data_IF_553702803540
#
_entry.id   IF_553702803540
#
_cell.length_a   1.000
_cell.length_b   1.000
_cell.length_c   1.000
_cell.angle_alpha   90.00
_cell.angle_beta   90.00
_cell.angle_gamma   90.00
#
_symmetry.space_group_name_H-M   'P 1'
#
loop_
_entity.id
_entity.type
_entity.pdbx_description
1 polymer ?
#
# COMPACT_ATOMS: atom_id res chain seq x y z
N UNK A 1 -19.65 23.83 -16.96
CA UNK A 1 -18.63 25.15 -17.23
C UNK A 1 -17.74 24.33 -17.31
N UNK A 2 -16.57 24.07 -17.88
CA UNK A 2 -15.52 23.49 -17.19
C UNK A 2 -14.01 24.76 -16.49
N UNK A 3 -14.36 23.97 -15.10
CA UNK A 3 -13.57 24.90 -14.43
C UNK A 3 -11.78 24.75 -14.76
N UNK A 4 -11.24 25.21 -15.75
CA UNK A 4 -10.04 24.98 -16.21
C UNK A 4 -8.89 25.97 -15.69
N UNK A 5 -8.19 25.83 -15.16
CA UNK A 5 -7.38 26.73 -14.46
C UNK A 5 -6.45 27.48 -15.40
N UNK A 6 -6.58 29.27 -15.68
CA UNK A 6 -6.00 30.01 -16.80
C UNK A 6 -4.73 29.19 -16.95
N UNK A 7 -4.22 28.58 -18.43
CA UNK A 7 -3.14 28.85 -18.63
C UNK A 7 -2.31 27.52 -18.17
N UNK A 8 -3.12 26.70 -17.55
CA UNK A 8 -2.73 25.20 -17.47
C UNK A 8 -2.99 24.25 -19.16
N UNK A 9 -1.74 23.58 -19.13
CA UNK A 9 -1.80 23.18 -20.04
C UNK A 9 -1.91 21.20 -20.42
N UNK A 10 -1.54 21.29 -19.30
CA UNK A 10 -1.70 19.70 -18.57
C UNK A 10 -1.50 19.39 -17.44
N UNK A 11 -2.37 18.23 -17.09
CA UNK A 11 -1.85 17.42 -15.12
C UNK A 11 -1.62 16.07 -15.74
N UNK A 12 -0.11 15.82 -15.57
CA UNK A 12 -0.20 14.47 -15.82
C UNK A 12 0.80 13.79 -14.43
N UNK A 13 1.10 13.02 -14.48
CA UNK A 13 1.38 11.84 -13.44
C UNK A 13 2.40 10.97 -13.89
N UNK A 14 3.37 10.88 -12.91
CA UNK A 14 5.05 9.96 -12.85
C UNK A 14 4.82 8.99 -11.70
N UNK A 15 5.13 7.62 -12.24
CA UNK A 15 5.54 6.90 -10.76
C UNK A 15 6.80 5.91 -11.63
N UNK A 16 7.44 5.27 -10.94
CA UNK A 16 7.98 3.62 -11.34
C UNK A 16 7.31 2.94 -11.80
N UNK A 17 6.19 2.10 -11.34
CA UNK A 17 5.74 1.18 -11.94
C UNK A 17 4.34 1.33 -11.53
N UNK A 18 3.03 0.94 -12.29
CA UNK A 18 1.91 1.22 -12.41
C UNK A 18 1.44 -0.73 -12.17
N UNK A 19 0.93 -1.09 -11.09
CA UNK A 19 0.69 -2.29 -10.63
C UNK A 19 -0.89 -2.52 -10.58
N UNK A 20 -1.27 -3.66 -11.26
CA UNK A 20 -2.53 -4.00 -11.16
C UNK A 20 -3.62 -4.36 -10.20
N UNK A 21 -4.59 -3.71 -9.79
CA UNK A 21 -4.92 -4.58 -8.40
C UNK A 21 -4.45 -3.77 -6.78
N UNK A 22 -3.27 -2.89 -7.31
CA UNK A 22 -2.62 -2.35 -6.25
C UNK A 22 -2.96 -0.80 -5.57
N UNK A 23 -3.56 -0.64 -4.82
CA UNK A 23 -3.22 0.81 -4.15
C UNK A 23 -3.50 1.88 -4.50
N UNK A 24 -1.77 2.09 -5.37
CA UNK A 24 -1.31 3.29 -6.02
C UNK A 24 -1.88 3.30 -7.22
N UNK A 25 -1.93 2.26 -7.88
CA UNK A 25 -2.10 1.85 -9.58
C UNK A 25 -3.76 2.69 -9.20
N UNK A 26 -4.74 1.78 -8.77
CA UNK A 26 -5.90 2.59 -8.50
C UNK A 26 -6.18 3.97 -7.80
N UNK A 27 -5.46 4.06 -7.27
CA UNK A 27 -5.28 6.07 -6.99
C UNK A 27 -5.18 6.81 -8.44
N UNK A 28 -4.13 6.27 -9.31
CA UNK A 28 -3.01 7.25 -10.44
C UNK A 28 -4.03 6.89 -11.21
N UNK A 29 -5.14 5.66 -11.80
CA UNK A 29 -5.64 5.64 -12.63
C UNK A 29 -7.20 6.58 -12.35
N UNK A 30 -7.54 6.89 -10.84
CA UNK A 30 -8.92 7.73 -10.07
C UNK A 30 -8.40 9.14 -10.81
N UNK A 31 -7.48 9.35 -10.15
CA UNK A 31 -6.99 10.90 -10.54
C UNK A 31 -6.93 10.82 -11.88
N UNK A 32 -6.48 10.44 -13.07
CA UNK A 32 -6.56 10.13 -14.46
C UNK A 32 -7.89 10.44 -14.79
N UNK A 33 -8.94 9.42 -14.44
CA UNK A 33 -9.80 9.31 -14.84
C UNK A 33 -10.81 11.00 -14.48
N UNK A 34 -10.80 11.10 -13.50
CA UNK A 34 -11.18 12.93 -12.26
C UNK A 34 -10.55 14.33 -13.56
N UNK A 35 -9.20 14.12 -13.88
CA UNK A 35 -8.18 14.99 -14.61
C UNK A 35 -9.47 15.00 -16.01
N UNK A 36 -9.27 13.66 -16.72
CA UNK A 36 -9.83 13.80 -17.88
C UNK A 36 -11.62 13.84 -18.17
N UNK A 37 -11.91 13.95 -16.76
CA UNK A 37 -13.29 14.22 -16.97
C UNK A 37 -13.72 15.99 -16.62
N UNK A 38 -12.67 16.26 -16.19
CA UNK A 38 -12.60 17.98 -15.97
C UNK A 38 -11.84 18.83 -17.38
N UNK A 39 -11.71 18.06 -18.01
CA UNK A 39 -10.86 18.55 -19.42
C UNK A 39 -9.91 18.79 -19.54
N UNK A 40 -8.64 18.42 -18.19
CA UNK A 40 -7.41 18.19 -18.66
C UNK A 40 -6.96 17.49 -19.30
N UNK A 41 -6.09 17.42 -20.36
CA UNK A 41 -5.02 16.69 -20.64
C UNK A 41 -4.42 15.81 -19.25
N UNK A 42 -4.35 14.06 -19.41
CA UNK A 42 -3.79 13.93 -18.28
C UNK A 42 -3.37 12.59 -18.47
N UNK A 43 -2.35 11.98 -18.90
CA UNK A 43 -1.54 10.80 -19.17
C UNK A 43 -0.47 10.51 -17.70
N UNK A 44 -0.06 9.35 -17.56
CA UNK A 44 0.48 8.45 -16.92
C UNK A 44 1.39 8.35 -17.18
N UNK A 45 3.06 8.37 -16.88
CA UNK A 45 4.78 7.98 -17.47
C UNK A 45 5.06 7.11 -16.39
N UNK A 46 5.44 5.71 -16.92
CA UNK A 46 5.89 4.92 -16.07
C UNK A 46 7.57 4.25 -16.53
N UNK A 47 8.10 4.16 -16.01
CA UNK A 47 9.43 2.60 -16.21
C UNK A 47 8.56 1.18 -16.37
N UNK A 48 7.49 1.18 -15.48
CA UNK A 48 7.12 -0.51 -15.80
C UNK A 48 5.73 -0.09 -15.50
N UNK A 49 4.96 -1.35 -16.07
CA UNK A 49 3.39 -1.33 -15.94
C UNK A 49 3.08 -3.22 -16.13
N UNK A 50 2.19 -3.41 -15.19
CA UNK A 50 1.70 -4.82 -15.56
C UNK A 50 0.73 -4.55 -16.81
N UNK A 51 0.73 -5.58 -17.68
CA UNK A 51 0.31 -5.94 -18.83
C UNK A 51 -1.02 -5.56 -18.70
N UNK A 52 -1.74 -5.61 -17.65
CA UNK A 52 -3.25 -5.54 -17.80
C UNK A 52 -3.36 -4.22 -17.60
N UNK A 53 -2.74 -3.22 -17.32
CA UNK A 53 -2.84 -1.69 -17.13
C UNK A 53 -2.05 -0.77 -18.19
N UNK A 54 -1.01 -1.48 -18.89
CA UNK A 54 -0.22 -1.39 -19.76
C UNK A 54 -0.51 0.14 -20.49
N UNK A 55 -2.01 -0.48 -21.12
CA UNK A 55 -2.67 0.56 -22.01
C UNK A 55 -3.15 1.68 -21.61
N UNK A 56 -2.75 2.31 -20.86
CA UNK A 56 -3.30 3.56 -19.35
C UNK A 56 -2.50 4.19 -19.48
N UNK A 57 -1.04 4.02 -19.63
CA UNK A 57 0.49 4.52 -19.76
C UNK A 57 1.35 5.13 -20.65
N UNK A 58 2.06 6.05 -20.53
CA UNK A 58 3.29 6.05 -21.42
C UNK A 58 4.50 5.72 -21.02
N UNK A 59 5.53 5.48 -21.84
CA UNK A 59 7.37 5.54 -21.23
C UNK A 59 7.49 6.95 -20.79
N UNK A 60 8.57 6.80 -19.47
CA UNK A 60 8.71 7.91 -18.55
C UNK A 60 9.67 9.06 -19.50
N UNK A 61 10.37 8.49 -20.60
CA UNK A 61 10.99 8.89 -21.79
C UNK A 61 10.13 9.56 -22.49
N UNK A 62 8.98 9.29 -22.69
CA UNK A 62 7.95 10.71 -23.37
C UNK A 62 7.65 11.72 -22.64
N UNK A 63 7.54 11.90 -21.39
CA UNK A 63 7.50 13.09 -20.75
C UNK A 63 8.23 14.20 -21.18
N UNK A 64 9.55 14.11 -20.98
CA UNK A 64 10.37 14.74 -21.55
C UNK A 64 9.84 15.67 -22.68
N UNK A 65 9.33 15.24 -23.69
CA UNK A 65 8.52 15.65 -25.17
C UNK A 65 7.55 16.40 -24.65
N UNK A 66 6.74 15.98 -23.73
CA UNK A 66 5.29 16.82 -22.91
C UNK A 66 5.62 17.72 -21.65
N UNK A 67 6.52 17.89 -21.51
CA UNK A 67 7.21 18.48 -20.09
C UNK A 67 6.90 20.07 -20.88
N UNK A 68 6.09 20.82 -20.00
CA UNK A 68 6.29 21.94 -20.14
C UNK A 68 5.92 23.34 -18.32
N UNK A 69 6.49 24.07 -18.42
CA UNK A 69 6.00 25.28 -17.14
C UNK A 69 4.91 25.33 -16.77
N UNK A 70 3.96 25.33 -17.58
CA UNK A 70 2.52 25.57 -17.42
C UNK A 70 1.78 24.31 -17.05
N UNK A 71 2.62 22.95 -17.23
CA UNK A 71 1.93 21.74 -16.73
C UNK A 71 1.68 21.38 -14.94
N UNK A 72 1.51 20.69 -14.44
CA UNK A 72 0.88 20.17 -13.23
C UNK A 72 1.59 18.79 -13.49
N UNK A 73 2.93 18.26 -12.81
CA UNK A 73 2.98 16.72 -12.89
C UNK A 73 2.85 16.25 -11.42
N UNK A 74 1.87 15.58 -11.25
CA UNK A 74 1.87 14.97 -9.97
C UNK A 74 3.09 13.39 -9.71
N UNK A 75 3.92 13.57 -9.43
CA UNK A 75 4.86 12.71 -8.80
C UNK A 75 4.35 11.64 -7.69
N UNK A 76 4.22 10.32 -7.82
CA UNK A 76 3.58 9.27 -6.95
C UNK A 76 5.18 8.57 -6.08
N UNK A 77 5.35 9.46 -5.24
CA UNK A 77 6.58 9.00 -4.46
C UNK A 77 7.03 7.83 -3.38
N UNK A 78 7.30 6.45 -3.66
CA UNK A 78 7.22 5.64 -2.73
C UNK A 78 8.61 4.78 -2.39
N UNK A 79 9.73 5.00 -3.61
CA UNK A 79 11.16 4.94 -3.77
C UNK A 79 11.61 5.61 -4.53
N UNK A 80 12.95 5.97 -4.55
CA UNK A 80 13.48 6.70 -5.98
C UNK A 80 13.55 5.52 -7.09
N UNK A 81 13.22 6.49 -8.50
CA UNK A 81 13.69 5.41 -9.89
C UNK A 81 14.04 6.22 -10.88
N UNK A 82 14.41 5.86 -11.74
CA UNK A 82 14.65 6.40 -13.12
C UNK A 82 13.83 7.69 -13.74
N UNK A 83 12.33 7.01 -13.71
CA UNK A 83 11.16 7.72 -13.64
C UNK A 83 11.36 8.66 -12.97
N UNK A 84 11.51 9.02 -11.42
CA UNK A 84 11.40 10.09 -10.25
C UNK A 84 12.77 11.03 -10.66
N UNK A 85 13.79 10.27 -11.70
CA UNK A 85 15.05 11.32 -11.57
C UNK A 85 14.75 12.38 -13.14
N UNK A 86 14.37 11.63 -13.80
CA UNK A 86 13.83 12.35 -15.02
C UNK A 86 12.82 13.69 -14.59
N UNK A 87 11.84 13.52 -13.85
CA UNK A 87 10.48 14.32 -13.39
C UNK A 87 11.54 15.16 -12.50
N UNK A 88 12.24 14.82 -11.38
CA UNK A 88 13.15 16.23 -10.92
C UNK A 88 14.13 17.19 -11.70
N UNK A 89 14.18 16.73 -12.92
CA UNK A 89 14.66 17.72 -13.88
C UNK A 89 13.89 18.27 -14.89
N UNK A 90 12.44 18.03 -14.69
CA UNK A 90 11.61 18.81 -15.79
C UNK A 90 11.33 20.16 -15.01
N UNK A 91 10.53 21.27 -16.03
CA UNK A 91 10.51 22.56 -15.73
C UNK A 91 8.82 22.64 -15.23
N UNK A 92 8.09 21.51 -15.17
CA UNK A 92 6.88 21.27 -14.72
C UNK A 92 6.79 21.58 -13.39
N UNK A 93 5.21 22.28 -13.14
CA UNK A 93 5.13 22.33 -11.62
C UNK A 93 4.78 21.60 -10.55
N UNK A 94 5.75 20.63 -9.86
CA UNK A 94 5.57 19.21 -9.27
C UNK A 94 4.35 19.40 -7.78
N UNK A 95 3.36 18.64 -7.74
CA UNK A 95 2.86 18.05 -6.82
C UNK A 95 3.25 16.59 -6.42
N UNK A 96 4.00 16.55 -5.45
CA UNK A 96 4.08 14.98 -4.73
C UNK A 96 3.26 14.19 -3.86
N UNK A 97 3.19 12.90 -4.12
CA UNK A 97 1.76 11.84 -3.85
C UNK A 97 3.20 10.93 -2.87
N UNK A 98 3.16 11.34 -1.90
CA UNK A 98 4.13 10.42 -1.20
C UNK A 98 3.43 8.95 -0.37
N UNK A 99 3.72 7.94 -0.72
CA UNK A 99 3.21 6.79 -0.62
C UNK A 99 3.85 6.18 0.81
N UNK A 100 4.51 6.51 1.56
CA UNK A 100 5.38 6.27 2.25
C UNK A 100 6.55 5.09 2.41
N UNK A 101 7.47 5.61 2.87
CA UNK A 101 8.66 4.64 2.68
C UNK A 101 9.09 3.91 4.09
N UNK A 102 9.03 2.63 4.15
CA UNK A 102 9.13 2.05 5.62
C UNK A 102 10.46 2.22 6.20
N UNK A 103 10.75 2.82 7.40
CA UNK A 103 12.37 2.72 8.22
C UNK A 103 12.96 1.75 7.08
N UNK A 104 14.50 1.92 7.07
CA UNK A 104 15.14 0.84 6.71
C UNK A 104 15.48 -0.50 7.91
N UNK A 105 15.14 -0.19 8.85
CA UNK A 105 15.69 -0.53 9.80
C UNK A 105 14.86 -1.81 10.54
N UNK A 106 13.52 -1.94 9.95
CA UNK A 106 12.93 -3.11 9.98
C UNK A 106 13.54 -3.71 9.36
N UNK A 107 14.30 -4.05 8.50
CA UNK A 107 14.28 -4.71 7.27
C UNK A 107 15.97 -5.36 7.75
N UNK A 108 16.95 -4.89 8.50
CA UNK A 108 18.32 -5.28 9.05
C UNK A 108 18.18 -6.98 9.62
N UNK A 109 18.82 -7.33 8.91
CA UNK A 109 19.18 -9.14 9.30
C UNK A 109 18.30 -9.41 8.34
N UNK A 110 16.97 -9.24 7.74
CA UNK A 110 16.16 -9.72 6.95
C UNK A 110 16.28 -9.68 5.40
N UNK A 111 16.61 -8.24 5.12
CA UNK A 111 16.52 -7.88 3.54
C UNK A 111 17.54 -6.64 3.50
N UNK A 112 18.67 -7.34 3.01
CA UNK A 112 19.51 -6.43 2.52
C UNK A 112 19.74 -4.88 1.55
N UNK A 113 18.77 -5.75 0.58
CA UNK A 113 18.74 -4.88 -0.78
C UNK A 113 17.40 -3.73 -0.29
N UNK A 114 16.47 -4.06 0.15
CA UNK A 114 15.38 -3.12 0.40
C UNK A 114 15.71 -2.06 2.25
N UNK A 115 16.38 -2.83 3.06
CA UNK A 115 17.70 -1.74 3.75
C UNK A 115 17.56 -0.25 2.43
N UNK A 116 18.94 -1.00 1.86
CA UNK A 116 19.25 -0.01 0.80
C UNK A 116 18.58 1.09 0.10
N UNK A 117 17.72 0.07 -0.29
CA UNK A 117 16.58 1.05 -1.38
C UNK A 117 15.43 1.70 -0.46
N UNK A 118 15.54 1.58 0.59
CA UNK A 118 14.28 2.50 1.45
C UNK A 118 15.04 3.83 2.39
N UNK A 119 15.92 3.43 2.63
CA UNK A 119 17.70 4.19 2.60
C UNK A 119 17.62 4.96 1.84
N UNK A 120 17.84 5.08 0.45
CA UNK A 120 18.36 5.58 -0.93
C UNK A 120 16.71 6.25 -0.74
N UNK A 121 15.81 6.00 -1.17
CA UNK A 121 14.39 6.85 -1.48
C UNK A 121 14.14 7.94 0.15
N UNK A 122 14.17 7.43 0.59
CA UNK A 122 14.43 8.43 2.51
C UNK A 122 15.38 9.69 2.00
N UNK A 123 16.37 9.65 1.61
CA UNK A 123 17.34 10.34 1.20
C UNK A 123 16.98 11.14 -0.14
N UNK A 124 16.25 10.39 -1.13
CA UNK A 124 15.99 10.91 -2.47
C UNK A 124 14.72 11.78 -1.84
N UNK A 125 14.05 11.59 -1.45
CA UNK A 125 12.60 12.20 -0.56
C UNK A 125 13.40 13.84 0.11
N UNK A 126 14.27 14.09 0.62
CA UNK A 126 14.70 15.05 0.73
C UNK A 126 15.48 16.36 -0.37
N UNK A 127 15.11 15.37 -1.44
CA UNK A 127 15.75 16.52 -2.30
C UNK A 127 14.94 17.00 -3.34
N UNK A 128 14.00 16.55 -3.01
CA UNK A 128 12.48 16.82 -3.44
C UNK A 128 11.77 18.46 -3.22
N UNK A 129 12.27 18.80 -1.68
CA UNK A 129 11.68 19.88 -0.72
C UNK A 129 11.99 21.14 -1.76
N UNK A 130 12.91 21.56 -2.33
CA UNK A 130 12.68 23.06 -3.18
C UNK A 130 12.49 22.48 -4.23
N UNK A 131 11.51 21.56 -4.96
CA UNK A 131 11.65 21.18 -6.01
C UNK A 131 9.99 21.32 -6.36
N UNK A 132 9.13 20.48 -4.92
CA UNK A 132 8.13 20.32 -4.62
C UNK A 132 6.50 21.84 -4.52
N UNK A 133 5.51 22.32 -5.32
CA UNK A 133 4.80 23.23 -4.59
C UNK A 133 3.87 22.38 -3.63
N UNK A 134 3.81 21.65 -3.89
CA UNK A 134 2.58 20.30 -2.60
C UNK A 134 3.36 19.25 -2.92
N UNK A 135 3.34 18.94 -1.27
CA UNK A 135 3.70 17.51 -1.17
C UNK A 135 2.56 16.55 -0.34
N UNK A 136 1.80 15.93 -0.73
CA UNK A 136 0.57 15.16 -0.18
C UNK A 136 0.90 14.11 0.33
N UNK A 137 0.30 13.32 1.44
CA UNK A 137 0.29 12.16 2.34
C UNK A 137 -0.79 11.43 2.21
N UNK A 138 -0.74 9.94 1.88
CA UNK A 138 -1.58 9.40 1.76
C UNK A 138 -2.60 9.32 3.53
N UNK A 139 -2.04 9.63 4.38
CA UNK A 139 -2.72 9.82 5.78
C UNK A 139 -1.67 10.84 6.42
N UNK A 140 -2.77 11.35 7.35
CA UNK A 140 -2.43 12.54 8.94
C UNK A 140 -0.68 12.05 9.03
N UNK A 141 -0.70 10.69 9.33
CA UNK A 141 0.99 10.07 9.70
C UNK A 141 1.81 10.23 8.66
N UNK A 142 1.84 10.21 6.71
CA UNK A 142 2.69 10.55 6.20
C UNK A 142 2.58 12.18 6.05
N UNK A 143 1.40 12.90 6.17
CA UNK A 143 1.81 14.55 6.32
C UNK A 143 2.72 15.24 6.89
N UNK A 144 2.32 14.57 8.67
CA UNK A 144 3.58 14.93 9.54
C UNK A 144 4.64 14.22 9.03
N UNK A 145 4.80 13.39 8.70
CA UNK A 145 6.38 13.08 8.32
C UNK A 145 6.81 13.81 6.97
N UNK A 146 6.32 14.43 6.03
CA UNK A 146 6.49 15.49 4.78
C UNK A 146 7.07 16.33 5.93
N UNK A 147 6.74 16.81 7.08
CA UNK A 147 6.50 17.90 7.95
C UNK A 147 7.63 17.72 8.36
N UNK A 148 8.37 17.27 9.19
CA UNK A 148 9.11 16.46 9.69
C UNK A 148 11.01 16.27 8.88
N UNK A 149 10.19 16.13 7.33
CA UNK A 149 11.47 15.77 6.44
C UNK A 149 11.70 17.34 6.14
N UNK A 150 10.86 18.78 5.76
CA UNK A 150 10.87 19.81 5.52
C UNK A 150 10.22 20.44 4.53
N UNK A 151 9.79 19.43 4.19
CA UNK A 151 8.15 20.14 3.15
C UNK A 151 7.65 21.09 3.50
N UNK A 152 7.57 22.60 2.92
CA UNK A 152 7.06 23.67 3.76
C UNK A 152 5.85 23.94 3.59
N UNK A 153 4.84 22.99 2.39
CA UNK A 153 3.37 22.92 2.18
C UNK A 153 2.78 21.31 1.96
N UNK A 154 2.45 20.92 3.23
CA UNK A 154 2.10 19.72 2.77
C UNK A 154 0.19 19.23 3.34
N UNK A 155 -0.57 18.64 2.68
CA UNK A 155 -1.60 18.38 3.40
C UNK A 155 -2.08 16.96 2.87
N UNK A 156 -3.17 16.51 2.91
CA UNK A 156 -3.78 14.72 3.02
C UNK A 156 -4.12 14.17 1.77
N UNK A 157 -4.02 13.80 1.02
CA UNK A 157 -4.77 13.14 -0.01
C UNK A 157 -5.12 11.68 0.33
N UNK A 158 -5.94 10.99 1.02
CA UNK A 158 -6.09 10.17 1.41
C UNK A 158 -6.56 8.59 0.02
N UNK A 159 -6.03 7.67 0.14
CA UNK A 159 -6.46 6.65 -0.77
C UNK A 159 -7.58 6.34 -0.29
N UNK A 160 -7.98 6.28 -2.25
CA UNK A 160 -9.53 5.51 -2.31
C UNK A 160 -9.59 4.34 -2.83
N UNK A 161 -9.51 3.54 -1.83
CA UNK A 161 -9.22 2.28 -2.37
C UNK A 161 -10.36 1.31 -3.10
N UNK A 162 -10.44 0.40 -4.42
CA UNK A 162 -11.40 0.30 -5.01
C UNK A 162 -11.56 -1.47 -3.99
N UNK A 163 -12.86 -1.53 -3.85
CA UNK A 163 -13.39 -2.62 -3.40
C UNK A 163 -14.24 -4.21 -3.91
N UNK A 164 -13.90 -3.43 -5.02
CA UNK A 164 -14.67 -4.19 -6.05
C UNK A 164 -13.98 -5.81 -6.15
N UNK A 165 -12.68 -5.99 -5.66
CA UNK A 165 -12.26 -7.32 -5.41
C UNK A 165 -12.70 -8.54 -4.48
N UNK A 166 -13.63 -7.20 -3.44
CA UNK A 166 -14.43 -8.00 -2.31
C UNK A 166 -15.82 -8.11 -2.63
N UNK A 167 -16.43 -7.68 -3.92
CA UNK A 167 -18.02 -7.68 -4.55
C UNK A 167 -17.87 -9.12 -5.56
N UNK A 168 -16.95 -10.34 -5.13
CA UNK A 168 -16.69 -11.31 -5.66
C UNK A 168 -17.60 -12.74 -5.02
N UNK A 169 -17.86 -13.45 -5.41
CA UNK A 169 -18.93 -14.96 -4.77
C UNK A 169 -17.53 -15.56 -4.32
N UNK A 170 -17.66 -15.85 -2.70
CA UNK A 170 -17.02 -16.24 -1.79
C UNK A 170 -16.39 -17.58 -2.35
N UNK A 171 -15.16 -18.03 -1.91
CA UNK A 171 -14.64 -19.66 -2.44
C UNK A 171 -15.35 -20.62 -1.38
N UNK A 172 -16.27 -21.29 -1.97
CA UNK A 172 -17.01 -22.06 -1.19
C UNK A 172 -15.96 -23.23 -0.29
N UNK A 173 -15.22 -23.44 -0.70
CA UNK A 173 -14.37 -24.51 -0.10
C UNK A 173 -13.98 -23.57 1.31
N UNK A 174 -13.11 -22.85 0.63
CA UNK A 174 -12.45 -21.70 2.02
C UNK A 174 -13.49 -21.59 3.23
N UNK A 175 -14.79 -20.77 2.35
CA UNK A 175 -15.50 -20.68 3.82
C UNK A 175 -16.05 -21.95 4.52
N UNK A 176 -16.46 -23.16 3.96
CA UNK A 176 -16.86 -24.12 4.70
C UNK A 176 -15.66 -24.42 5.50
N UNK A 177 -14.33 -24.73 5.52
CA UNK A 177 -13.51 -24.93 6.34
C UNK A 177 -13.20 -24.17 7.55
N UNK A 178 -13.71 -23.11 7.26
CA UNK A 178 -13.76 -21.91 8.59
C UNK A 178 -15.00 -21.29 9.31
N UNK A 179 -16.32 -21.66 8.25
CA UNK A 179 -17.93 -21.24 9.04
C UNK A 179 -17.80 -22.65 9.86
N UNK A 180 -17.37 -22.81 11.45
CA UNK A 180 -17.80 -23.12 12.55
C UNK A 180 -17.62 -22.39 13.47
N UNK A 181 -18.23 -22.90 14.72
CA UNK A 181 -18.38 -21.96 15.62
C UNK A 181 -17.07 -21.71 16.97
N UNK A 182 -16.16 -21.57 15.41
CA UNK A 182 -14.64 -21.29 16.48
C UNK A 182 -14.36 -19.60 15.96
N UNK A 183 -14.06 -18.83 16.83
CA UNK A 183 -13.74 -17.39 16.64
C UNK A 183 -12.07 -17.28 15.37
N UNK A 184 -12.67 -16.66 14.52
CA UNK A 184 -11.76 -16.35 13.78
C UNK A 184 -11.14 -15.30 13.42
N UNK A 185 -9.49 -15.04 13.30
CA UNK A 185 -9.20 -13.37 13.89
C UNK A 185 -8.40 -13.53 12.61
N UNK A 186 -8.51 -12.41 12.00
CA UNK A 186 -7.69 -11.90 10.27
C UNK A 186 -6.84 -11.37 10.32
N UNK A 187 -5.69 -11.86 9.99
CA UNK A 187 -4.87 -10.58 9.25
C UNK A 187 -4.69 -10.57 8.00
N UNK A 188 -4.45 -9.58 7.13
CA UNK A 188 -4.47 -8.65 5.71
C UNK A 188 -3.49 -8.10 5.74
N UNK A 189 -2.24 -8.78 4.98
CA UNK A 189 -1.09 -7.53 4.40
C UNK A 189 0.03 -8.34 4.42
N UNK A 190 1.24 -7.93 3.57
CA UNK A 190 2.32 -8.98 2.92
C UNK A 190 3.15 -9.36 4.52
N UNK A 191 3.77 -10.39 4.40
CA UNK A 191 4.39 -10.80 5.33
C UNK A 191 6.01 -9.97 5.54
N UNK A 192 5.95 -9.08 6.49
CA UNK A 192 6.92 -8.39 6.33
C UNK A 192 7.04 -8.24 8.24
N UNK A 193 8.60 -7.44 8.47
CA UNK A 193 8.61 -7.14 10.10
C UNK A 193 8.16 -6.01 10.48
N UNK A 194 7.47 -5.11 9.58
CA UNK A 194 6.72 -3.58 10.19
C UNK A 194 5.43 -4.36 9.94
N UNK A 195 4.65 -5.18 9.96
CA UNK A 195 3.47 -5.89 10.50
C UNK A 195 3.63 -6.41 11.59
N UNK A 196 4.51 -6.62 12.01
CA UNK A 196 4.75 -6.93 13.34
C UNK A 196 3.95 -8.52 13.39
N UNK A 197 3.96 -9.65 12.65
CA UNK A 197 3.00 -10.91 12.39
C UNK A 197 4.05 -11.70 14.01
N UNK A 198 4.88 -11.50 14.45
CA UNK A 198 5.50 -12.20 15.28
C UNK A 198 4.32 -11.86 16.97
N UNK A 199 4.10 -10.58 16.90
CA UNK A 199 3.51 -10.02 17.68
C UNK A 199 2.07 -10.21 17.95
N UNK A 200 1.55 -10.76 16.59
CA UNK A 200 0.07 -11.14 16.19
C UNK A 200 -0.15 -12.74 16.95
N UNK A 201 1.05 -13.47 15.97
CA UNK A 201 0.69 -14.37 16.44
C UNK A 201 1.01 -15.20 18.50
N UNK A 202 1.90 -14.36 19.31
CA UNK A 202 2.21 -14.26 20.74
C UNK A 202 0.62 -13.83 20.91
N UNK A 203 -0.05 -12.29 20.33
CA UNK A 203 -1.05 -12.27 21.34
C UNK A 203 -2.85 -13.00 21.04
N UNK A 204 -2.46 -13.59 19.97
CA UNK A 204 -3.32 -15.16 19.54
C UNK A 204 -2.94 -15.89 20.30
N UNK A 205 -1.63 -16.26 20.90
CA UNK A 205 -1.32 -17.65 22.08
C UNK A 205 -2.38 -17.05 22.68
N UNK A 206 -1.84 -15.76 23.67
CA UNK A 206 -2.02 -15.76 25.05
C UNK A 206 -4.08 -15.48 25.00
N UNK A 207 -4.78 -14.74 23.90
CA UNK A 207 -5.61 -14.87 23.77
C UNK A 207 -6.47 -16.12 23.93
N UNK A 208 -6.03 -16.93 23.25
CA UNK A 208 -6.46 -18.97 22.98
C UNK A 208 -6.19 -19.96 24.22
N UNK A 209 -5.15 -19.05 25.17
CA UNK A 209 -4.81 -19.52 26.24
C UNK A 209 -5.58 -19.32 27.42
N UNK A 210 -5.94 -17.95 27.66
CA UNK A 210 -6.57 -17.51 28.57
C UNK A 210 -7.82 -17.04 28.58
N UNK A 211 -8.57 -17.00 27.50
CA UNK A 211 -9.88 -16.36 27.05
C UNK A 211 -11.09 -17.33 26.16
N UNK A 212 -10.51 -18.03 24.70
CA UNK A 212 -11.44 -18.75 24.02
C UNK A 212 -10.08 -19.37 23.29
N UNK A 213 -10.34 -21.14 23.91
CA UNK A 213 -9.44 -22.20 23.27
C UNK A 213 -10.13 -22.33 21.64
N UNK A 214 -11.16 -21.96 21.48
CA UNK A 214 -11.93 -22.13 20.39
C UNK A 214 -11.68 -21.36 19.50
N UNK A 215 -10.49 -20.72 19.46
CA UNK A 215 -10.01 -19.41 18.13
C UNK A 215 -9.32 -19.78 17.56
N UNK A 216 -9.21 -19.36 16.18
CA UNK A 216 -7.91 -19.20 15.12
C UNK A 216 -7.25 -18.19 14.74
N UNK A 217 -6.04 -18.01 14.11
CA UNK A 217 -5.26 -16.59 13.66
C UNK A 217 -5.15 -17.68 12.36
N UNK A 218 -6.02 -16.36 11.11
CA UNK A 218 -5.70 -16.68 9.54
C UNK A 218 -5.09 -15.60 8.77
N UNK A 219 -3.80 -15.76 9.03
CA UNK A 219 -2.70 -14.96 8.21
C UNK A 219 -2.76 -14.45 6.97
N UNK A 220 -2.75 -13.90 6.02
CA UNK A 220 -2.98 -13.74 4.67
C UNK A 220 -2.29 -12.93 4.12
N UNK A 221 -1.58 -13.11 2.98
CA UNK A 221 -0.24 -12.32 2.61
C UNK A 221 1.07 -13.05 1.93
N UNK A 222 1.29 -12.28 0.90
CA UNK A 222 2.42 -12.72 0.26
C UNK A 222 3.96 -11.93 1.22
N UNK A 223 4.75 -13.23 0.75
CA UNK A 223 6.27 -13.12 1.29
C UNK A 223 7.17 -13.15 0.52
N UNK A 224 6.68 -13.11 -0.95
CA UNK A 224 8.42 -13.01 -1.73
C UNK A 224 9.35 -12.38 -1.32
N UNK A 225 10.30 -12.64 -1.13
CA UNK A 225 12.12 -11.71 -0.87
C UNK A 225 11.76 -12.27 0.80
N UNK A 226 11.16 -12.50 1.89
CA UNK A 226 11.04 -12.48 2.86
C UNK A 226 10.75 -14.03 3.22
N UNK A 227 11.05 -15.30 3.09
CA UNK A 227 10.96 -16.16 3.13
C UNK A 227 11.63 -17.29 4.54
N UNK A 228 13.00 -16.13 5.16
CA UNK A 228 13.78 -16.47 6.22
C UNK A 228 12.72 -15.99 7.23
N UNK A 229 12.39 -14.68 7.08
CA UNK A 229 10.86 -14.14 8.37
C UNK A 229 9.85 -15.11 8.82
N UNK A 230 9.62 -15.42 7.56
CA UNK A 230 8.32 -16.64 7.53
C UNK A 230 8.81 -17.75 8.04
N UNK A 231 9.96 -18.21 7.50
CA UNK A 231 10.81 -19.35 8.67
C UNK A 231 10.63 -19.16 9.81
N UNK A 232 11.25 -17.75 10.52
CA UNK A 232 11.23 -17.51 12.01
C UNK A 232 9.95 -17.60 12.44
N UNK A 233 8.61 -17.33 11.92
CA UNK A 233 7.23 -17.31 12.24
C UNK A 233 7.14 -18.64 12.49
N UNK A 234 7.36 -19.65 11.41
CA UNK A 234 7.02 -21.20 11.83
C UNK A 234 7.38 -21.64 12.86
N UNK A 235 8.90 -21.15 13.31
CA UNK A 235 9.46 -21.93 14.34
C UNK A 235 9.19 -21.28 15.33
N UNK A 236 8.81 -20.01 15.61
CA UNK A 236 7.69 -19.54 16.89
C UNK A 236 6.28 -20.17 16.94
N UNK A 237 5.70 -20.50 16.38
CA UNK A 237 4.54 -21.37 16.20
C UNK A 237 4.88 -22.95 16.62
N UNK A 238 5.56 -23.39 16.28
CA UNK A 238 6.31 -24.19 16.62
C UNK A 238 6.88 -24.63 18.14
N UNK A 239 7.58 -23.61 18.27
CA UNK A 239 8.39 -23.87 20.05
C UNK A 239 7.75 -23.22 20.76
N UNK A 240 6.04 -22.20 20.51
CA UNK A 240 5.11 -22.42 21.33
C UNK A 240 4.39 -23.19 21.45
N UNK A 241 4.07 -24.14 20.46
CA UNK A 241 3.34 -25.27 20.38
C UNK A 241 1.57 -24.73 20.09
N UNK A 242 1.41 -23.45 19.22
CA UNK A 242 0.70 -23.04 19.38
C UNK A 242 -0.65 -23.52 17.84
N UNK A 243 -1.26 -24.15 18.07
CA UNK A 243 -2.49 -24.90 17.10
C UNK A 243 -3.22 -23.69 16.23
N UNK A 244 -3.65 -23.56 15.57
CA UNK A 244 -4.80 -23.47 14.70
C UNK A 244 -4.40 -21.93 14.08
N UNK A 245 -2.99 -21.53 13.81
CA UNK A 245 -1.90 -20.70 13.09
C UNK A 245 -2.21 -20.86 11.46
N UNK A 246 -3.23 -20.35 10.76
CA UNK A 246 -2.68 -20.84 9.30
C UNK A 246 -2.55 -19.29 8.93
N UNK A 247 -1.38 -19.80 7.62
CA UNK A 247 -0.48 -19.33 6.99
C UNK A 247 -1.13 -19.38 5.53
N UNK A 248 -1.94 -18.66 4.96
CA UNK A 248 -1.91 -18.36 3.26
C UNK A 248 -1.43 -18.47 2.40
N UNK A 249 -0.14 -17.24 2.38
CA UNK A 249 0.44 -16.77 1.52
C UNK A 249 -0.31 -15.55 0.42
N UNK A 250 -0.10 -15.56 -0.45
CA UNK A 250 -1.15 -14.51 -1.53
C UNK A 250 -2.58 -16.09 -1.90
N UNK A 251 -3.56 -14.97 -1.89
CA UNK A 251 -4.80 -16.01 -2.36
C UNK A 251 -5.64 -15.08 -3.49
N UNK A 252 -6.13 -15.63 -3.74
CA UNK A 252 -7.45 -15.31 -5.11
C UNK A 252 -8.52 -14.08 -4.37
N UNK A 253 -9.12 -13.41 -5.54
CA UNK A 253 -10.40 -12.40 -4.48
C UNK A 253 -11.18 -13.62 -3.89
N UNK A 254 -11.91 -14.55 -4.47
CA UNK A 254 -12.81 -15.36 -4.17
C UNK A 254 -12.33 -16.08 -2.73
N UNK A 255 -10.96 -16.47 -2.38
CA UNK A 255 -10.76 -17.09 -1.03
C UNK A 255 -10.30 -15.41 0.06
N UNK A 256 -9.98 -14.18 -0.72
CA UNK A 256 -10.05 -13.37 0.33
C UNK A 256 -10.97 -12.76 0.52
N UNK A 257 -12.51 -13.02 -0.05
CA UNK A 257 -13.65 -12.45 0.28
C UNK A 257 -14.45 -13.81 1.40
N UNK A 258 -13.93 -14.80 1.46
CA UNK A 258 -14.41 -16.04 2.13
C UNK A 258 -13.69 -15.68 3.28
N UNK A 259 -12.17 -15.36 3.36
CA UNK A 259 -11.74 -15.59 4.61
C UNK A 259 -12.19 -14.11 5.51
N UNK A 260 -12.69 -13.01 4.67
CA UNK A 260 -13.17 -11.72 5.17
C UNK A 260 -14.40 -12.29 5.95
N UNK A 261 -15.36 -12.90 5.17
CA UNK A 261 -16.88 -13.44 5.29
C UNK A 261 -16.91 -13.99 6.60
N UNK A 262 -15.72 -15.00 6.70
CA UNK A 262 -15.97 -15.52 8.29
C UNK A 262 -15.23 -15.48 9.35
N UNK A 263 -14.76 -14.38 9.31
CA UNK A 263 -13.73 -13.74 10.26
C UNK A 263 -14.71 -12.95 11.11
N UNK A 264 -14.16 -12.57 12.48
CA UNK A 264 -14.94 -12.09 13.72
C UNK A 264 -14.67 -11.39 14.41
N UNK A 265 -13.13 -10.76 13.77
CA UNK A 265 -12.35 -9.82 14.24
C UNK A 265 -11.05 -9.72 13.07
N UNK A 266 -10.79 -8.20 12.98
CA UNK A 266 -9.67 -8.35 12.20
C UNK A 266 -8.79 -7.53 13.10
N UNK A 267 -7.12 -7.83 13.38
CA UNK A 267 -6.52 -7.85 13.92
C UNK A 267 -4.97 -7.45 13.14
N UNK A 268 -4.81 -6.08 13.37
CA UNK A 268 -3.53 -5.55 13.22
C UNK A 268 -2.14 -5.16 14.40
N UNK A 269 -0.95 -5.31 14.09
CA UNK A 269 -0.07 -4.60 15.18
C UNK A 269 0.92 -4.15 14.32
N UNK A 270 0.72 -3.84 13.30
CA UNK A 270 1.64 -3.08 12.35
C UNK A 270 2.12 -1.73 13.27
N UNK A 271 3.33 -1.48 12.67
CA UNK A 271 4.32 -0.74 13.71
C UNK A 271 4.64 0.81 12.79
N UNK A 272 3.97 0.45 11.35
CA UNK A 272 4.16 1.46 9.93
C UNK A 272 4.10 1.08 9.16
N UNK A 273 2.51 2.09 8.95
CA UNK A 273 2.11 1.58 7.41
C UNK A 273 1.79 3.25 6.68
N UNK A 274 1.47 2.98 5.66
CA UNK A 274 1.18 4.99 4.53
C UNK A 274 -0.21 4.70 5.30
N UNK A 275 -1.49 3.97 4.97
CA UNK A 275 -2.63 4.18 4.67
C UNK A 275 -3.64 2.70 5.35
N UNK A 276 -2.85 2.03 4.73
CA UNK A 276 -3.33 0.45 5.86
C UNK A 276 -4.68 0.10 4.97
N UNK A 277 -4.47 -0.23 3.56
CA UNK A 277 -6.05 -0.15 2.65
C UNK A 277 -6.99 -1.69 3.56
N UNK A 278 -6.46 -2.80 4.28
CA UNK A 278 -7.23 -4.15 4.69
C UNK A 278 -7.74 -3.57 6.07
N UNK A 279 -7.95 -2.28 6.92
CA UNK A 279 -8.59 -1.85 7.47
C UNK A 279 -9.79 -1.59 6.77
N UNK A 280 -9.72 -1.03 5.55
CA UNK A 280 -10.77 -0.65 5.03
C UNK A 280 -11.66 -1.32 4.49
N UNK A 281 -11.41 -2.39 4.04
CA UNK A 281 -11.37 -3.70 3.68
C UNK A 281 -12.55 -3.91 4.93
N UNK A 282 -12.04 -4.43 6.27
CA UNK A 282 -12.69 -4.81 7.31
C UNK A 282 -13.99 -4.25 7.53
N UNK A 283 -13.93 -2.76 7.42
CA UNK A 283 -15.02 -1.78 7.63
C UNK A 283 -16.20 -2.14 6.54
N UNK A 284 -15.83 -2.32 5.26
CA UNK A 284 -16.49 -2.81 4.51
C UNK A 284 -17.10 -3.82 4.42
N UNK A 285 -16.78 -5.10 5.01
CA UNK A 285 -17.23 -6.63 5.41
C UNK A 285 -17.76 -5.98 6.76
N UNK A 286 -17.90 -5.05 7.57
CA UNK A 286 -18.45 -5.14 8.72
C UNK A 286 -17.87 -5.80 10.06
N UNK A 287 -16.72 -5.93 9.87
CA UNK A 287 -16.13 -6.88 10.74
C UNK A 287 -14.97 -5.74 12.15
N UNK A 288 -15.49 -6.32 13.23
CA UNK A 288 -14.71 -5.67 14.32
C UNK A 288 -13.06 -5.41 13.98
N UNK A 289 -12.30 -4.06 14.12
CA UNK A 289 -11.13 -4.00 14.02
C UNK A 289 -10.67 -3.91 15.51
N UNK A 290 -9.91 -4.63 15.65
CA UNK A 290 -8.41 -4.21 16.07
C UNK A 290 -6.98 -3.77 15.86
N UNK A 291 -6.67 -2.86 16.10
CA UNK A 291 -5.26 -2.39 15.54
C UNK A 291 -4.23 -1.55 16.54
N UNK A 292 -2.88 -1.80 16.74
CA UNK A 292 -2.38 -0.85 16.92
C UNK A 292 -2.20 1.11 16.53
N UNK A 293 -2.13 1.63 17.25
CA UNK A 293 -2.37 2.50 17.00
C UNK A 293 -0.38 3.70 17.65
#
# INVERSE_FOLDING_TARGET
>A
MQNQLPGLIGVHQVMATLGYGDAIGHEALGIQRVLRHAGYESNIYVETADVRVESFTEDYHDLIEQSNPNNILIHHFSLGSKASRVAFALPDRMVLIYHNITPPSYFVGVNDDLVRQCYSGRRELTAYIPRCDLALGDSEFNRLELEQVGFPVTDVLPVVPSLKHLDVEPDNMMANEFDDDRTNILFVGRMIPNKRIDDLIKFFNVYRLRYNPRSRLLLVGAHSGFEEYVGALYNLIRTLRIPDVHLFGHVSNEELTALYDVSDLFLSASEHEGFCVPLVEAFYKQIPVMAYS
#
